data_IF_128239748371
#
_entry.id   IF_128239748371
#
_cell.length_a   1.000
_cell.length_b   1.000
_cell.length_c   1.000
_cell.angle_alpha   90.00
_cell.angle_beta   90.00
_cell.angle_gamma   90.00
#
_symmetry.space_group_name_H-M   'P 1'
#
loop_
_entity.id
_entity.type
_entity.pdbx_description
1 polymer ?
#
# COMPACT_ATOMS: atom_id res chain seq x y z
N UNK A 1 -82.38 33.33 -41.97
CA UNK A 1 -81.33 31.86 -41.79
C UNK A 1 -80.30 32.17 -40.95
N UNK A 2 -80.68 31.16 -40.03
CA UNK A 2 -79.68 30.66 -38.77
C UNK A 2 -78.62 29.34 -39.20
N UNK A 3 -77.43 29.70 -39.39
CA UNK A 3 -76.58 28.90 -39.47
C UNK A 3 -76.57 27.82 -37.77
N UNK A 4 -76.41 26.72 -38.16
CA UNK A 4 -76.50 25.91 -37.12
C UNK A 4 -75.07 25.98 -36.43
N UNK A 5 -74.07 25.93 -35.66
CA UNK A 5 -72.29 25.72 -35.73
C UNK A 5 -72.83 24.23 -34.59
N UNK A 6 -72.09 23.75 -35.37
CA UNK A 6 -71.78 22.05 -34.75
C UNK A 6 -70.52 22.20 -34.04
N UNK A 7 -70.51 21.92 -32.28
CA UNK A 7 -70.15 21.85 -31.69
C UNK A 7 -69.13 20.79 -31.56
N UNK A 8 -67.75 20.63 -31.92
CA UNK A 8 -67.06 19.80 -31.90
C UNK A 8 -66.65 19.40 -30.35
N UNK A 9 -66.82 18.09 -29.39
CA UNK A 9 -66.62 18.42 -28.45
C UNK A 9 -65.46 17.19 -28.30
N UNK A 10 -64.49 17.36 -27.93
CA UNK A 10 -63.61 16.94 -27.46
C UNK A 10 -63.47 15.91 -26.30
N UNK A 11 -63.72 14.72 -26.22
CA UNK A 11 -63.65 14.32 -25.48
C UNK A 11 -62.29 14.20 -24.48
N UNK A 12 -62.03 14.72 -23.14
CA UNK A 12 -60.93 14.60 -22.32
C UNK A 12 -60.78 13.70 -20.99
N UNK A 13 -60.30 12.45 -21.67
CA UNK A 13 -60.08 11.83 -20.75
C UNK A 13 -58.94 11.67 -19.68
N UNK A 14 -59.50 12.28 -18.51
CA UNK A 14 -58.33 12.64 -17.14
C UNK A 14 -58.24 11.42 -16.53
N UNK A 15 -57.34 11.43 -16.15
CA UNK A 15 -56.61 10.36 -14.88
C UNK A 15 -57.45 10.40 -13.67
N UNK A 16 -58.10 9.00 -13.59
CA UNK A 16 -58.35 9.34 -12.01
C UNK A 16 -57.80 9.52 -10.51
N UNK A 17 -58.33 9.80 -9.85
CA UNK A 17 -57.03 9.92 -8.57
C UNK A 17 -57.23 8.73 -8.06
N UNK A 18 -57.82 7.96 -8.14
CA UNK A 18 -57.53 6.16 -7.51
C UNK A 18 -56.39 6.02 -8.71
N UNK A 19 -56.23 6.29 -10.15
CA UNK A 19 -55.30 5.50 -10.54
C UNK A 19 -53.78 6.42 -10.10
N UNK A 20 -53.76 8.02 -10.15
CA UNK A 20 -52.58 8.70 -9.33
C UNK A 20 -52.32 8.14 -7.80
N UNK A 21 -52.94 7.67 -7.07
CA UNK A 21 -52.51 7.35 -5.86
C UNK A 21 -52.21 6.22 -5.73
N UNK A 22 -52.81 4.94 -6.91
CA UNK A 22 -51.85 3.59 -6.69
C UNK A 22 -50.50 3.80 -7.37
N UNK A 23 -50.12 4.79 -8.57
CA UNK A 23 -48.93 4.59 -8.75
C UNK A 23 -47.84 5.32 -8.20
N UNK A 24 -48.55 6.30 -7.26
CA UNK A 24 -47.26 7.15 -6.41
C UNK A 24 -47.20 6.07 -4.98
N UNK A 25 -47.75 5.62 -5.00
CA UNK A 25 -47.73 4.57 -3.71
C UNK A 25 -46.78 3.01 -3.77
N UNK A 26 -46.87 2.52 -5.00
CA UNK A 26 -46.21 2.09 -5.69
C UNK A 26 -44.41 2.09 -5.90
N UNK A 27 -44.35 3.47 -6.18
CA UNK A 27 -43.34 4.56 -6.63
C UNK A 27 -42.78 4.80 -5.16
N UNK A 28 -43.35 4.77 -4.03
CA UNK A 28 -43.01 5.15 -2.73
C UNK A 28 -42.36 3.55 -2.21
N UNK A 29 -43.28 2.83 -2.54
CA UNK A 29 -42.27 1.05 -1.58
C UNK A 29 -41.28 0.58 -2.60
N UNK A 30 -40.94 0.89 -4.17
CA UNK A 30 -39.84 0.81 -4.36
C UNK A 30 -39.05 1.81 -4.38
N UNK A 31 -39.27 2.77 -4.21
CA UNK A 31 -37.72 3.58 -4.00
C UNK A 31 -37.36 3.41 -2.55
N UNK A 32 -38.28 3.10 -1.53
CA UNK A 32 -37.37 2.55 -0.07
C UNK A 32 -37.11 1.66 -0.05
N UNK A 33 -37.37 0.79 -0.64
CA UNK A 33 -36.27 -0.65 -0.91
C UNK A 33 -35.18 -0.62 -1.87
N UNK A 34 -35.31 0.03 -3.05
CA UNK A 34 -33.94 0.77 -4.20
C UNK A 34 -33.29 1.35 -2.87
N UNK A 35 -33.62 2.46 -1.88
CA UNK A 35 -33.17 3.66 -1.38
C UNK A 35 -31.98 2.67 -0.40
N UNK A 36 -32.27 1.86 0.04
CA UNK A 36 -31.49 0.64 1.45
C UNK A 36 -30.60 -0.13 0.59
N UNK A 37 -31.16 -0.20 -0.82
CA UNK A 37 -29.75 -1.40 -1.56
C UNK A 37 -28.94 -0.48 -1.66
N UNK A 38 -29.22 0.56 -2.42
CA UNK A 38 -27.79 1.27 -2.97
C UNK A 38 -26.98 1.96 -2.51
N UNK A 39 -27.15 2.07 -0.95
CA UNK A 39 -25.87 1.96 0.30
C UNK A 39 -24.50 1.65 -0.43
N UNK A 40 -24.90 -0.02 -0.21
CA UNK A 40 -24.18 -0.96 0.06
C UNK A 40 -24.13 -1.24 -1.38
N UNK A 41 -24.41 -1.25 -2.02
CA UNK A 41 -23.96 -1.22 -3.95
C UNK A 41 -22.80 -0.10 -3.84
N UNK A 42 -22.79 1.26 -3.61
CA UNK A 42 -22.26 2.13 -4.09
C UNK A 42 -20.76 2.23 -3.41
N UNK A 43 -20.96 1.90 -2.15
CA UNK A 43 -19.74 0.95 -0.78
C UNK A 43 -18.98 0.26 -1.73
N UNK A 44 -19.61 -1.05 -2.25
CA UNK A 44 -18.74 -2.15 -2.92
C UNK A 44 -18.20 -1.69 -4.32
N UNK A 45 -19.01 -0.66 -5.34
CA UNK A 45 -18.47 -0.19 -6.25
C UNK A 45 -17.15 0.98 -6.27
N UNK A 46 -16.86 1.26 -4.74
CA UNK A 46 -15.89 2.61 -4.38
C UNK A 46 -14.33 1.30 -4.12
N UNK A 47 -14.80 0.16 -3.27
CA UNK A 47 -13.59 -0.77 -2.84
C UNK A 47 -13.22 -1.34 -4.15
N UNK A 48 -14.53 -2.08 -5.49
CA UNK A 48 -13.80 -2.28 -6.60
C UNK A 48 -12.75 -1.38 -7.18
N UNK A 49 -12.88 -0.13 -7.14
CA UNK A 49 -12.34 1.47 -7.82
C UNK A 49 -11.27 1.14 -7.27
N UNK A 50 -10.91 1.18 -5.24
CA UNK A 50 -9.54 1.06 -4.94
C UNK A 50 -8.85 0.21 -5.39
N UNK A 51 -9.44 -1.48 -5.69
CA UNK A 51 -8.76 -2.18 -5.71
C UNK A 51 -8.12 -2.16 -7.08
N UNK A 52 -9.14 -1.51 -8.02
CA UNK A 52 -8.28 -1.43 -9.38
C UNK A 52 -7.15 -0.31 -9.38
N UNK A 53 -7.25 0.48 -8.65
CA UNK A 53 -6.48 1.86 -8.44
C UNK A 53 -4.52 0.85 -8.24
N UNK A 54 -5.35 0.29 -7.19
CA UNK A 54 -3.92 0.11 -6.02
C UNK A 54 -3.17 -1.21 -7.23
N UNK A 55 -3.99 -1.97 -8.18
CA UNK A 55 -3.83 -2.74 -9.48
C UNK A 55 -3.06 -2.25 -10.26
N UNK A 56 -3.74 -0.87 -10.64
CA UNK A 56 -2.92 -0.23 -11.73
C UNK A 56 -1.78 0.34 -11.20
N UNK A 57 -1.65 1.09 -10.00
CA UNK A 57 -0.18 1.49 -9.63
C UNK A 57 0.86 0.53 -9.34
N UNK A 58 0.83 -0.58 -9.34
CA UNK A 58 1.33 -1.86 -8.74
C UNK A 58 1.85 -2.15 -10.18
N UNK A 59 0.95 -2.07 -10.87
CA UNK A 59 1.69 -2.61 -12.18
C UNK A 59 2.59 -1.42 -13.49
N UNK A 60 1.97 -0.37 -13.02
CA UNK A 60 2.66 1.34 -13.24
C UNK A 60 4.50 0.70 -12.69
N UNK A 61 4.44 0.94 -11.60
CA UNK A 61 5.53 0.54 -10.61
C UNK A 61 6.36 -0.67 -10.69
N UNK A 62 5.96 -1.41 -11.29
CA UNK A 62 6.33 -2.98 -11.67
C UNK A 62 7.11 -2.58 -12.84
N UNK A 63 6.22 -2.02 -14.20
CA UNK A 63 7.12 -2.12 -15.47
C UNK A 63 8.14 -0.63 -15.25
N UNK A 64 8.01 0.37 -14.63
CA UNK A 64 9.10 1.24 -14.28
C UNK A 64 10.47 1.14 -13.60
N UNK A 65 10.25 0.29 -12.65
CA UNK A 65 11.71 -0.50 -12.34
C UNK A 65 11.85 -1.39 -13.00
N UNK A 66 11.69 -2.20 -13.93
CA UNK A 66 11.87 -3.07 -15.23
C UNK A 66 12.73 -1.72 -16.44
N UNK A 67 12.38 -0.91 -16.19
CA UNK A 67 12.98 0.23 -17.23
C UNK A 67 13.86 0.91 -15.69
N UNK A 68 14.26 0.40 -14.95
CA UNK A 68 15.49 1.42 -14.02
C UNK A 68 15.12 2.84 -13.39
N UNK A 69 13.81 2.93 -13.49
CA UNK A 69 12.94 4.00 -12.49
C UNK A 69 13.29 4.03 -10.83
N UNK A 70 13.93 4.93 -10.20
CA UNK A 70 14.09 4.70 -8.61
C UNK A 70 12.87 4.41 -8.29
N UNK A 71 12.53 3.22 -6.96
CA UNK A 71 11.05 2.75 -6.22
C UNK A 71 10.79 4.20 -5.98
N UNK A 72 12.19 4.74 -5.86
CA UNK A 72 11.94 6.65 -4.41
C UNK A 72 11.37 7.28 -5.15
N UNK A 73 11.08 7.21 -6.06
CA UNK A 73 10.80 8.28 -7.17
C UNK A 73 8.85 8.22 -6.94
N UNK A 74 8.27 7.38 -7.02
CA UNK A 74 6.58 6.86 -6.68
C UNK A 74 6.85 7.12 -5.73
N UNK A 75 6.87 7.53 -4.66
CA UNK A 75 7.05 7.95 -3.42
C UNK A 75 6.79 9.65 -3.73
N UNK A 76 6.23 10.46 -3.14
CA UNK A 76 5.44 11.86 -3.08
C UNK A 76 7.13 12.27 -2.05
N UNK A 77 7.75 13.38 -1.91
CA UNK A 77 8.42 13.88 -1.16
C UNK A 77 8.15 14.71 -0.16
N UNK A 78 8.86 14.39 1.24
CA UNK A 78 7.73 15.10 2.12
C UNK A 78 9.09 14.85 3.33
N UNK A 79 9.17 15.92 4.31
CA UNK A 79 10.01 15.49 5.51
C UNK A 79 9.34 15.08 6.75
N UNK A 80 7.60 15.04 6.57
CA UNK A 80 6.99 14.00 6.88
C UNK A 80 7.09 12.39 6.58
N UNK A 81 7.45 12.25 5.33
CA UNK A 81 7.54 10.57 5.13
C UNK A 81 8.35 9.82 5.91
N UNK A 82 9.45 9.98 6.71
CA UNK A 82 10.42 9.64 7.80
C UNK A 82 9.37 9.49 9.20
N UNK A 83 9.36 10.81 9.34
CA UNK A 83 9.16 11.78 10.40
C UNK A 83 7.92 11.22 11.22
N UNK A 84 6.64 10.84 10.42
CA UNK A 84 5.34 11.04 10.90
C UNK A 84 4.72 9.48 10.36
N UNK A 85 5.77 8.60 10.42
CA UNK A 85 5.08 6.94 10.46
C UNK A 85 4.57 6.30 9.45
N UNK A 86 5.19 6.37 8.30
CA UNK A 86 4.03 5.41 7.34
C UNK A 86 4.89 3.99 6.80
N UNK A 87 6.13 4.34 7.46
CA UNK A 87 6.48 2.96 7.38
C UNK A 87 6.68 2.44 8.79
N UNK A 88 6.55 0.83 8.79
CA UNK A 88 6.66 -0.23 10.48
C UNK A 88 8.08 0.18 10.68
N UNK A 89 7.87 0.08 11.82
CA UNK A 89 9.72 0.38 12.56
C UNK A 89 10.63 1.42 12.44
N UNK A 90 9.62 3.06 11.74
CA UNK A 90 10.59 3.78 11.86
C UNK A 90 11.52 4.10 12.46
N UNK A 91 12.16 4.04 12.02
CA UNK A 91 13.68 5.44 12.69
C UNK A 91 14.39 5.56 11.07
N UNK A 92 14.71 6.83 11.26
CA UNK A 92 14.69 7.38 9.57
C UNK A 92 16.09 6.49 9.18
N UNK A 93 15.72 5.37 8.51
CA UNK A 93 16.84 4.52 7.62
C UNK A 93 16.97 4.76 6.63
N UNK A 94 17.94 5.55 6.34
CA UNK A 94 18.96 5.58 4.61
C UNK A 94 18.18 4.41 3.69
N UNK A 95 17.07 4.39 2.57
CA UNK A 95 17.22 3.60 1.76
C UNK A 95 15.64 3.19 2.08
N UNK A 96 14.70 3.28 2.57
CA UNK A 96 13.39 3.25 2.89
C UNK A 96 12.68 4.78 2.86
N UNK A 97 11.71 4.58 2.36
CA UNK A 97 10.95 5.87 2.24
C UNK A 97 9.34 5.33 1.87
N UNK A 98 8.58 5.85 2.85
CA UNK A 98 6.88 6.09 2.62
C UNK A 98 6.47 7.31 2.45
N UNK A 99 5.34 7.57 2.44
CA UNK A 99 4.18 8.42 2.40
C UNK A 99 2.89 8.43 1.10
N UNK A 100 2.70 9.31 0.38
CA UNK A 100 1.22 9.01 -0.62
C UNK A 100 2.21 8.76 -1.97
N UNK A 101 1.30 8.00 -2.59
CA UNK A 101 1.37 7.33 -4.25
C UNK A 101 2.09 8.69 -5.13
N UNK A 102 3.17 9.06 -5.23
CA UNK A 102 3.63 10.02 -6.65
C UNK A 102 2.89 9.31 -7.72
N UNK A 103 1.88 9.61 -8.54
CA UNK A 103 0.96 9.45 -9.40
C UNK A 103 1.45 9.78 -11.10
N UNK A 104 1.93 11.07 -10.33
CA UNK A 104 2.58 11.93 -11.42
C UNK A 104 3.89 11.26 -12.31
N UNK A 105 4.73 10.52 -11.32
CA UNK A 105 6.22 9.98 -11.32
C UNK A 105 5.87 8.42 -12.25
N UNK A 106 4.75 8.38 -12.17
CA UNK A 106 3.77 6.58 -12.75
C UNK A 106 2.94 6.93 -13.61
N UNK A 107 3.16 8.22 -14.41
CA UNK A 107 2.12 8.61 -15.69
C UNK A 107 0.96 8.64 -15.41
N UNK A 108 0.41 8.59 -13.92
CA UNK A 108 -1.30 8.56 -13.44
C UNK A 108 -1.68 9.74 -13.89
N UNK A 109 -2.96 9.78 -14.08
CA UNK A 109 -3.62 11.31 -13.72
C UNK A 109 -3.73 10.77 -12.35
N UNK A 110 -3.64 11.80 -11.68
CA UNK A 110 -3.99 12.25 -10.07
C UNK A 110 -5.22 12.10 -9.87
N UNK A 111 -6.00 12.68 -9.85
CA UNK A 111 -7.35 12.87 -9.84
C UNK A 111 -8.42 11.49 -9.88
N UNK A 112 -8.05 11.14 -10.99
CA UNK A 112 -8.39 10.01 -11.06
C UNK A 112 -7.67 7.76 -10.13
N UNK A 113 -6.71 8.40 -9.90
CA UNK A 113 -6.17 7.85 -8.48
C UNK A 113 -6.03 8.03 -7.10
N UNK A 114 -7.44 8.76 -6.45
CA UNK A 114 -7.36 9.02 -5.45
C UNK A 114 -8.98 7.96 -4.40
N UNK A 115 -8.37 8.23 -3.21
CA UNK A 115 -9.77 7.64 -2.75
C UNK A 115 -11.56 8.36 -3.37
N UNK A 116 -11.95 6.96 -3.99
CA UNK A 116 -12.87 7.78 -4.12
C UNK A 116 -14.23 8.34 -3.22
N UNK A 117 -13.81 8.15 -2.05
CA UNK A 117 -15.30 8.97 -0.95
C UNK A 117 -14.61 9.93 -0.20
N UNK A 118 -13.15 9.92 -0.09
CA UNK A 118 -12.15 10.85 0.29
C UNK A 118 -11.56 12.09 -0.11
N UNK A 119 -11.27 11.72 -1.39
CA UNK A 119 -9.97 12.25 -2.52
C UNK A 119 -8.53 12.30 -1.82
N UNK A 120 -8.34 11.36 -0.84
CA UNK A 120 -7.47 11.32 -0.37
C UNK A 120 -6.39 10.34 -1.27
N UNK A 121 -5.27 10.53 -1.48
CA UNK A 121 -4.11 10.14 -2.05
C UNK A 121 -3.97 8.71 -1.40
N UNK A 122 -3.85 7.37 -2.11
CA UNK A 122 -3.03 5.78 -1.83
C UNK A 122 -1.99 6.22 -1.33
N UNK A 123 -1.72 5.44 -0.20
CA UNK A 123 0.01 5.00 0.95
C UNK A 123 0.57 4.02 0.32
N UNK A 124 2.18 4.64 0.48
CA UNK A 124 2.95 3.23 0.21
C UNK A 124 4.02 3.60 0.78
N UNK A 125 4.36 2.38 1.26
CA UNK A 125 6.16 2.13 1.32
C UNK A 125 6.67 1.50 0.24
N UNK A 126 8.04 2.39 0.17
CA UNK A 126 9.37 1.59 -0.72
C UNK A 126 11.01 1.08 -0.25
N UNK A 127 11.39 0.33 -0.73
CA UNK A 127 12.83 0.49 0.12
C UNK A 127 13.47 -0.15 -0.71
N UNK A 128 14.74 0.84 -1.13
CA UNK A 128 15.95 0.11 -2.62
C UNK A 128 16.78 -1.37 -1.43
N UNK A 129 16.41 -1.52 -0.32
CA UNK A 129 16.86 -2.64 0.58
C UNK A 129 15.94 -4.07 0.14
N UNK A 130 16.36 -5.10 -0.30
CA UNK A 130 15.65 -6.12 -0.70
C UNK A 130 15.09 -6.06 -1.87
N UNK A 131 16.15 -5.64 -3.09
CA UNK A 131 15.56 -5.83 -4.36
C UNK A 131 14.48 -5.22 -5.11
N UNK A 132 14.63 -3.85 -4.44
CA UNK A 132 13.48 -2.74 -4.23
C UNK A 132 12.45 -2.82 -4.31
N UNK A 133 11.89 -3.00 -3.48
CA UNK A 133 10.44 -3.46 -3.23
C UNK A 133 9.84 -2.64 -2.41
N UNK A 134 8.33 -2.88 -2.72
CA UNK A 134 7.36 -1.67 -2.15
C UNK A 134 5.78 -2.66 -1.62
N UNK A 135 5.37 -2.01 -0.64
CA UNK A 135 3.77 -1.97 -0.75
C UNK A 135 3.16 -0.67 -0.91
N UNK A 136 1.52 -0.95 -1.36
CA UNK A 136 0.80 -0.13 -1.22
C UNK A 136 -0.44 -0.34 -0.69
N UNK A 137 -0.85 0.71 -0.24
CA UNK A 137 -2.40 0.43 1.18
C UNK A 137 -3.48 1.49 0.60
N UNK A 138 -4.36 0.98 0.88
CA UNK A 138 -6.30 1.96 0.71
C UNK A 138 -7.27 1.10 2.29
N UNK A 139 -7.43 1.44 1.99
CA UNK A 139 -8.65 1.67 3.38
C UNK A 139 -10.18 1.20 2.34
N UNK A 140 -10.64 -0.01 2.69
CA UNK A 140 -11.84 -0.43 2.35
C UNK A 140 -12.84 0.31 3.27
N UNK A 141 -14.03 0.46 2.82
CA UNK A 141 -15.24 0.97 3.61
C UNK A 141 -16.20 -0.40 4.09
N UNK A 142 -16.33 0.13 5.85
CA UNK A 142 -16.77 -0.27 6.15
C UNK A 142 -18.15 -1.54 6.05
N UNK A 143 -17.70 -2.73 6.34
CA UNK A 143 -18.83 -4.04 6.49
C UNK A 143 -18.98 -4.33 7.73
N UNK A 144 -20.48 -3.93 8.06
CA UNK A 144 -20.88 -4.36 9.59
C UNK A 144 -19.85 -3.20 10.63
N UNK A 145 -19.81 -2.38 9.97
CA UNK A 145 -18.76 -0.66 10.91
C UNK A 145 -17.62 -1.49 11.12
N UNK A 146 -17.03 -2.50 10.60
CA UNK A 146 -15.27 -2.78 10.71
C UNK A 146 -14.96 -2.45 8.98
N UNK A 147 -13.82 -1.67 9.03
CA UNK A 147 -13.22 -1.11 7.79
C UNK A 147 -12.01 -2.00 7.84
N UNK A 148 -11.43 -2.30 6.44
CA UNK A 148 -10.38 -3.22 6.30
C UNK A 148 -9.57 -2.62 5.37
N UNK A 149 -8.21 -3.20 6.02
CA UNK A 149 -6.89 -2.62 4.52
C UNK A 149 -6.90 -3.92 3.39
N UNK A 150 -7.05 -3.04 2.29
CA UNK A 150 -6.20 -3.52 1.28
C UNK A 150 -4.62 -3.29 1.29
N UNK A 151 -3.57 -4.24 1.18
CA UNK A 151 -2.29 -4.22 1.11
C UNK A 151 -1.84 -4.74 -0.10
N UNK A 152 -0.77 -4.36 -1.45
CA UNK A 152 -0.43 -5.08 -2.54
C UNK A 152 0.51 -4.44 -3.00
N UNK A 153 2.22 -5.26 -3.29
CA UNK A 153 2.98 -4.77 -3.80
C UNK A 153 3.99 -6.23 -3.29
N UNK A 154 5.09 -6.40 -3.87
CA UNK A 154 6.07 -7.05 -4.09
C UNK A 154 6.86 -7.19 -2.44
N UNK A 155 7.27 -6.65 -1.72
CA UNK A 155 8.03 -6.66 -0.68
C UNK A 155 7.46 -7.23 0.55
N UNK A 156 8.40 -8.26 0.61
CA UNK A 156 8.23 -9.57 1.75
C UNK A 156 8.96 -9.56 2.58
N UNK A 157 8.45 -9.25 4.23
CA UNK A 157 8.89 -9.08 5.14
C UNK A 157 10.55 -10.49 5.87
N UNK A 158 11.44 -10.21 6.11
CA UNK A 158 12.18 -11.61 6.40
C UNK A 158 11.66 -11.77 7.58
N UNK A 159 10.94 -11.52 8.74
CA UNK A 159 10.44 -12.18 9.68
C UNK A 159 11.14 -12.67 10.59
N UNK A 160 12.18 -11.80 10.90
CA UNK A 160 13.94 -12.06 11.52
C UNK A 160 13.38 -11.12 12.74
N UNK A 161 13.68 -11.77 14.16
CA UNK A 161 13.90 -10.81 15.35
C UNK A 161 15.24 -10.30 15.01
N UNK A 162 15.62 -9.07 16.02
CA UNK A 162 16.85 -8.62 15.68
C UNK A 162 18.01 -9.49 17.19
N UNK A 163 17.33 -10.55 17.86
CA UNK A 163 18.27 -11.80 18.40
C UNK A 163 18.76 -12.58 17.38
N UNK A 164 18.09 -12.47 16.01
CA UNK A 164 18.69 -13.80 14.87
C UNK A 164 19.20 -13.13 14.39
N UNK A 165 20.04 -12.12 14.29
CA UNK A 165 20.92 -11.52 13.58
C UNK A 165 22.37 -11.17 13.21
N UNK A 166 22.99 -11.89 14.35
CA UNK A 166 24.14 -12.13 14.65
C UNK A 166 24.91 -13.11 14.46
N UNK A 167 25.71 -12.92 13.33
CA UNK A 167 26.71 -14.06 12.43
C UNK A 167 27.79 -13.91 12.88
N UNK A 168 28.56 -14.75 12.99
CA UNK A 168 30.01 -14.49 13.22
C UNK A 168 30.66 -15.56 13.15
N UNK A 169 31.75 -16.52 12.33
CA UNK A 169 32.65 -17.86 11.77
C UNK A 169 33.95 -17.43 11.41
N UNK A 170 34.34 -16.43 11.87
CA UNK A 170 36.32 -16.42 11.78
C UNK A 170 36.22 -14.04 12.02
N UNK A 171 37.55 -14.07 11.55
CA UNK A 171 38.45 -13.34 11.31
C UNK A 171 37.82 -12.40 10.16
N UNK A 172 37.88 -10.67 10.30
CA UNK A 172 38.04 -10.41 8.95
C UNK A 172 39.25 -10.34 8.29
N UNK A 173 38.95 -10.91 6.72
CA UNK A 173 40.23 -10.72 5.72
C UNK A 173 39.71 -9.80 4.64
N UNK A 174 40.20 -9.09 4.10
CA UNK A 174 40.01 -8.35 2.77
C UNK A 174 38.40 -7.81 2.95
N UNK A 175 37.52 -7.66 3.58
CA UNK A 175 36.57 -6.92 4.39
C UNK A 175 34.89 -8.21 4.07
N UNK A 176 35.83 -9.47 4.16
CA UNK A 176 34.92 -10.42 4.09
C UNK A 176 34.81 -10.91 5.40
N UNK A 177 33.64 -11.90 5.89
CA UNK A 177 33.67 -12.91 6.71
C UNK A 177 32.62 -13.76 6.89
N UNK A 178 32.94 -15.00 7.28
CA UNK A 178 32.25 -16.08 7.47
C UNK A 178 31.12 -16.58 8.59
N UNK A 179 30.07 -16.68 8.10
CA UNK A 179 28.56 -16.75 8.88
C UNK A 179 28.53 -17.98 9.33
N UNK A 180 27.81 -18.30 10.74
CA UNK A 180 27.32 -19.83 11.10
C UNK A 180 26.43 -20.28 9.53
N UNK A 181 26.29 -21.59 9.71
CA UNK A 181 25.66 -22.26 8.83
C UNK A 181 24.02 -21.79 8.70
N UNK A 182 23.70 -21.79 10.31
CA UNK A 182 22.18 -21.89 10.51
C UNK A 182 22.17 -20.13 10.74
N UNK A 183 22.65 -19.27 9.68
CA UNK A 183 22.52 -17.78 9.59
C UNK A 183 22.30 -17.49 7.97
N UNK A 184 22.25 -18.29 7.05
CA UNK A 184 22.39 -18.97 6.12
C UNK A 184 21.33 -18.50 5.42
N UNK A 185 21.44 -17.59 4.35
CA UNK A 185 20.25 -16.71 3.34
C UNK A 185 19.22 -15.77 4.44
N UNK A 186 19.99 -15.04 5.70
CA UNK A 186 19.33 -14.04 6.40
C UNK A 186 19.50 -13.05 6.00
N UNK A 187 20.68 -13.37 5.30
CA UNK A 187 21.39 -11.58 4.80
C UNK A 187 21.22 -11.76 2.75
N UNK A 188 21.08 -10.37 2.49
CA UNK A 188 20.90 -10.06 0.89
C UNK A 188 21.75 -9.13 0.42
N UNK A 189 22.29 -9.33 -0.55
CA UNK A 189 23.24 -8.14 -1.87
C UNK A 189 22.46 -6.85 -1.56
N UNK A 190 23.17 -5.62 -1.05
CA UNK A 190 22.81 -4.22 -1.02
C UNK A 190 21.90 -4.01 0.42
N UNK A 191 22.36 -4.74 1.49
CA UNK A 191 22.02 -4.94 2.78
C UNK A 191 22.66 -4.18 3.79
N UNK A 192 22.01 -3.12 4.19
CA UNK A 192 23.02 -2.06 5.20
C UNK A 192 23.05 -2.97 6.85
N UNK A 193 24.19 -2.89 6.83
CA UNK A 193 24.76 -3.87 8.02
C UNK A 193 25.33 -3.03 9.30
N UNK A 194 25.31 -2.91 10.31
CA UNK A 194 26.33 -2.81 11.47
C UNK A 194 27.92 -3.99 11.79
N UNK A 195 28.85 -3.53 11.05
CA UNK A 195 30.02 -4.65 11.32
C UNK A 195 30.76 -4.27 12.40
N UNK A 196 30.37 -4.81 13.48
CA UNK A 196 31.17 -4.32 14.94
C UNK A 196 30.62 -2.76 14.67
N UNK A 197 31.16 -1.93 15.12
CA UNK A 197 31.23 0.01 14.86
C UNK A 197 30.66 0.46 13.74
N UNK A 198 31.28 -0.40 12.73
CA UNK A 198 31.22 0.43 11.45
C UNK A 198 29.81 0.22 10.16
N UNK A 199 28.99 0.98 10.20
CA UNK A 199 28.17 1.16 9.24
C UNK A 199 28.64 1.09 7.98
N UNK A 200 27.96 -0.42 6.79
CA UNK A 200 28.59 -0.30 5.53
C UNK A 200 27.22 -1.51 5.19
N UNK A 201 27.42 -1.46 3.75
CA UNK A 201 26.67 -2.87 3.01
C UNK A 201 27.15 -4.15 2.63
N UNK A 202 26.33 -4.86 2.27
CA UNK A 202 26.88 -6.03 1.81
C UNK A 202 26.79 -6.08 0.39
N UNK A 203 28.52 -6.13 -0.35
CA UNK A 203 28.67 -6.42 -1.86
C UNK A 203 28.58 -7.70 -2.59
N UNK A 204 28.66 -8.30 -2.01
CA UNK A 204 29.00 -9.78 -2.48
C UNK A 204 28.16 -10.90 -1.50
N UNK A 205 27.29 -11.62 -1.53
CA UNK A 205 27.79 -13.11 -0.73
C UNK A 205 27.75 -14.74 -1.44
N UNK A 206 28.74 -15.16 -0.93
CA UNK A 206 28.89 -16.18 -1.88
C UNK A 206 28.02 -17.03 -2.11
N UNK A 207 28.40 -18.59 -3.46
CA UNK A 207 27.25 -19.10 -3.85
C UNK A 207 26.51 -20.14 -3.03
N UNK A 208 27.43 -20.60 -2.10
CA UNK A 208 27.12 -21.45 -0.91
C UNK A 208 26.39 -20.93 0.57
N UNK A 209 26.38 -19.26 0.56
CA UNK A 209 25.40 -18.25 1.19
C UNK A 209 26.49 -17.59 2.41
N UNK A 210 27.97 -18.41 2.87
CA UNK A 210 28.22 -18.96 4.18
C UNK A 210 29.91 -17.71 4.18
N UNK A 211 29.79 -16.75 3.31
CA UNK A 211 30.82 -15.98 2.97
C UNK A 211 30.25 -14.37 2.62
N UNK A 212 29.85 -13.54 3.67
CA UNK A 212 29.79 -12.21 3.18
C UNK A 212 30.70 -11.08 3.06
N UNK A 213 30.94 -10.32 1.93
CA UNK A 213 31.85 -9.34 1.51
C UNK A 213 31.35 -7.74 1.41
N UNK A 214 31.84 -6.94 2.21
CA UNK A 214 31.20 -5.56 3.02
C UNK A 214 32.31 -4.65 1.78
N UNK A 215 30.96 -3.51 1.88
CA UNK A 215 31.73 -2.51 1.09
C UNK A 215 33.07 -1.69 1.69
N UNK A 216 32.53 -1.69 3.19
CA UNK A 216 34.62 -1.07 3.88
C UNK A 216 34.67 -1.89 4.54
N UNK A 217 35.69 -1.86 5.33
CA UNK A 217 36.31 -2.50 6.55
C UNK A 217 36.14 -2.54 7.71
N UNK A 218 35.73 -3.79 8.51
CA UNK A 218 34.86 -3.24 9.85
C UNK A 218 35.91 -3.10 10.94
N UNK A 219 37.52 -3.17 10.63
CA UNK A 219 38.69 -3.00 11.62
C UNK A 219 38.84 -4.73 11.66
N UNK A 220 40.59 -4.71 12.80
CA UNK A 220 40.59 -6.04 12.67
C UNK A 220 40.35 -7.19 13.69
N UNK A 221 39.43 -6.52 14.28
CA UNK A 221 38.71 -7.78 15.54
C UNK A 221 38.01 -8.64 15.20
N UNK A 222 37.19 -9.46 15.83
CA UNK A 222 36.11 -10.40 15.75
C UNK A 222 35.12 -9.60 16.02
N UNK A 223 34.45 -9.51 14.73
CA UNK A 223 33.11 -8.74 14.63
C UNK A 223 31.47 -9.50 14.41
N UNK A 224 30.18 -8.98 15.24
CA UNK A 224 29.29 -9.35 14.86
C UNK A 224 29.41 -8.72 13.31
N UNK A 225 27.76 -9.25 12.64
CA UNK A 225 27.49 -8.33 11.45
C UNK A 225 25.66 -8.15 12.30
N UNK A 226 25.34 -7.36 12.05
CA UNK A 226 24.38 -7.10 12.36
C UNK A 226 23.34 -6.11 11.26
N UNK A 227 22.24 -6.64 10.34
CA UNK A 227 21.30 -6.04 9.47
C UNK A 227 20.70 -4.69 10.81
N UNK A 228 20.66 -2.91 9.74
CA UNK A 228 20.35 -2.01 10.94
C UNK A 228 18.87 -2.14 10.69
N UNK A 229 18.70 -2.91 9.43
CA UNK A 229 16.67 -3.09 9.35
C UNK A 229 16.39 -4.72 9.67
N UNK A 230 15.42 -5.49 10.12
CA UNK A 230 15.17 -6.74 10.29
C UNK A 230 14.47 -7.27 9.16
N UNK A 231 13.28 -6.30 9.18
CA UNK A 231 12.43 -6.23 8.42
C UNK A 231 11.12 -7.49 9.10
N UNK A 232 10.69 -7.12 10.18
CA UNK A 232 10.42 -7.97 11.24
C UNK A 232 8.98 -8.22 10.34
N UNK A 233 8.17 -7.22 9.86
CA UNK A 233 6.89 -7.04 9.33
C UNK A 233 6.70 -6.39 8.17
N UNK A 234 5.71 -5.89 7.33
CA UNK A 234 5.05 -5.31 6.70
C UNK A 234 5.71 -3.81 6.56
N UNK A 235 5.85 -3.23 5.37
CA UNK A 235 6.47 -1.79 5.34
C UNK A 235 5.30 -0.69 5.81
N UNK A 236 4.34 -1.39 5.29
CA UNK A 236 2.98 0.19 5.57
C UNK A 236 2.74 0.05 6.98
N UNK A 237 2.51 1.08 7.45
CA UNK A 237 1.57 1.07 8.98
C UNK A 237 0.43 1.76 9.08
N UNK A 238 -0.17 1.65 10.24
CA UNK A 238 -1.25 2.32 10.73
C UNK A 238 -0.52 3.61 11.52
N UNK A 239 -1.73 4.60 10.71
CA UNK A 239 -1.90 6.12 11.35
C UNK A 239 -2.19 6.21 12.92
N UNK A 240 -1.04 7.17 13.72
CA UNK A 240 -1.30 7.19 15.08
C UNK A 240 -0.64 5.93 15.89
N UNK A 241 0.53 6.45 16.38
CA UNK A 241 1.51 6.20 17.31
C UNK A 241 2.05 4.43 17.24
N UNK A 242 1.06 3.95 16.42
CA UNK A 242 1.26 2.26 16.22
C UNK A 242 2.71 1.97 15.56
N UNK A 243 3.81 1.05 16.13
CA UNK A 243 4.49 0.78 15.28
C UNK A 243 4.38 -0.60 14.13
N UNK A 244 2.95 -1.46 14.60
CA UNK A 244 2.40 -2.10 13.97
C UNK A 244 2.23 -2.50 12.72
N UNK A 245 2.81 -3.18 11.63
CA UNK A 245 2.43 -3.18 10.14
C UNK A 245 1.25 -3.44 9.97
N UNK A 246 0.68 -2.96 8.81
CA UNK A 246 -0.40 -3.27 8.25
C UNK A 246 -0.59 -4.48 7.38
N UNK A 247 -1.41 -5.52 7.78
CA UNK A 247 -1.31 -6.71 6.53
C UNK A 247 -3.23 -6.69 5.44
N UNK A 248 -2.81 -7.31 4.43
CA UNK A 248 -3.46 -7.44 3.49
C UNK A 248 -5.09 -8.17 4.29
N UNK A 249 -6.76 -7.74 4.04
CA UNK A 249 -7.63 -8.00 5.45
C UNK A 249 -7.65 -7.10 6.64
N UNK A 250 -6.17 -6.79 7.04
CA UNK A 250 -6.33 -6.50 8.18
C UNK A 250 -7.50 -5.28 9.08
N UNK A 251 -7.78 -5.68 10.35
CA UNK A 251 -8.90 -4.81 10.70
C UNK A 251 -7.83 -3.37 11.80
N UNK A 252 -6.33 -3.41 11.54
CA UNK A 252 -5.45 -2.28 12.23
C UNK A 252 -5.59 -1.03 11.47
N UNK A 253 -5.58 0.01 11.71
CA UNK A 253 -5.80 1.57 12.29
C UNK A 253 -4.77 2.04 10.62
N UNK A 254 -4.82 1.96 9.36
CA UNK A 254 -4.91 2.36 8.44
C UNK A 254 -4.07 3.64 8.23
N UNK A 255 -3.23 3.87 6.96
CA UNK A 255 -2.69 5.16 6.27
C UNK A 255 -3.38 5.90 5.98
N UNK A 256 -3.76 7.23 6.56
CA UNK A 256 -4.51 7.95 5.94
C UNK A 256 -4.09 8.82 4.66
#
# INVERSE_FOLDING_TARGET
>A
MFIDKKLVTTNKSGFTLVELIVVISILAILGTIAFLSFGWYSSSARDAKRSQNLDDIVKAMTIGQANGVSISSYVTAGAAALTTGWIAWSGSLAGYTGWDVNTTALGLKSTDYQDPSSAANYKIGATTFVGWAFEVAATMEAVNGTKTTRVLGNYRPRGITWAGLVAVTGTWANNTIKIWAGDIGKFKVSDYVTANTVATTITNISADGQTITLAATPGAALGNIVLQNVEVGWLVKETWAGTAPVTDGSVTLFPY
#
